data_IF_097408753895
#
_entry.id   IF_097408753895
#
_cell.length_a   1.000
_cell.length_b   1.000
_cell.length_c   1.000
_cell.angle_alpha   90.00
_cell.angle_beta   90.00
_cell.angle_gamma   90.00
#
_symmetry.space_group_name_H-M   'P 1'
#
loop_
_entity.id
_entity.type
_entity.pdbx_description
1 polymer ?
#
# COMPACT_ATOMS: atom_id res chain seq x y z
N UNK A 1 -16.69 5.53 -12.45
CA UNK A 1 -15.88 5.92 -11.71
C UNK A 1 -14.00 6.16 -12.00
N UNK A 2 -13.05 6.34 -11.57
CA UNK A 2 -11.49 6.00 -12.01
C UNK A 2 -11.23 4.42 -12.18
N UNK A 3 -11.13 4.25 -10.99
CA UNK A 3 -11.04 3.13 -10.30
C UNK A 3 -11.88 1.90 -11.54
N UNK A 4 -13.22 1.42 -11.74
CA UNK A 4 -13.91 0.60 -12.27
C UNK A 4 -13.42 0.83 -13.73
N UNK A 5 -12.76 2.46 -14.19
CA UNK A 5 -12.37 2.02 -15.82
C UNK A 5 -11.40 1.34 -16.01
N UNK A 6 -10.28 1.69 -15.08
CA UNK A 6 -8.62 0.91 -15.48
C UNK A 6 -8.94 -0.14 -14.86
N UNK A 7 -9.36 -0.29 -14.02
CA UNK A 7 -9.50 -2.19 -13.27
C UNK A 7 -7.92 -2.73 -13.21
N UNK A 8 -7.35 -1.75 -11.69
CA UNK A 8 -5.90 -1.73 -11.58
C UNK A 8 -5.85 -3.55 -10.68
N UNK A 9 -5.02 -3.47 -11.19
CA UNK A 9 -4.84 -5.38 -10.50
C UNK A 9 -3.85 -4.92 -9.30
N UNK A 10 -3.34 -3.68 -8.95
CA UNK A 10 -2.76 -3.44 -7.97
C UNK A 10 -3.12 -1.97 -7.56
N UNK A 11 -3.37 -1.57 -6.05
CA UNK A 11 -3.36 -0.63 -6.04
C UNK A 11 -2.27 -0.39 -4.57
N UNK A 12 -1.51 0.95 -5.24
CA UNK A 12 0.18 1.57 -4.76
C UNK A 12 -0.59 2.65 -4.23
N UNK A 13 0.22 2.83 -2.80
CA UNK A 13 -0.29 4.29 -2.56
C UNK A 13 0.48 4.60 -1.16
N UNK A 14 0.50 6.18 -0.82
CA UNK A 14 1.64 6.77 0.29
C UNK A 14 1.07 7.21 1.37
N UNK A 15 1.44 7.18 2.66
CA UNK A 15 0.81 7.49 3.47
C UNK A 15 0.58 6.88 4.65
N UNK A 16 -0.65 7.25 5.50
CA UNK A 16 -0.84 6.86 6.52
C UNK A 16 -2.16 5.19 6.42
N UNK A 17 -2.21 4.17 6.49
CA UNK A 17 -3.03 3.09 6.27
C UNK A 17 -4.46 3.49 6.97
N UNK A 18 -4.34 4.41 7.96
CA UNK A 18 -5.88 4.33 8.31
C UNK A 18 -6.96 4.89 7.58
N UNK A 19 -6.60 6.10 6.54
CA UNK A 19 -7.23 6.51 5.57
C UNK A 19 -7.86 5.42 4.75
N UNK A 20 -6.60 4.37 4.08
CA UNK A 20 -7.26 3.31 3.73
C UNK A 20 -8.28 2.10 3.86
N UNK A 21 -8.18 2.17 5.46
CA UNK A 21 -8.63 1.11 6.28
C UNK A 21 -10.36 1.61 6.82
N UNK A 22 -10.29 3.10 6.43
CA UNK A 22 -11.58 4.18 6.26
C UNK A 22 -13.08 4.09 4.83
N UNK A 23 -11.60 4.28 4.13
CA UNK A 23 -12.28 3.66 2.93
C UNK A 23 -12.44 2.29 1.89
N UNK A 24 -12.24 1.32 2.66
CA UNK A 24 -12.36 0.39 2.31
C UNK A 24 -12.99 -1.04 2.85
N UNK A 25 -13.99 -1.54 2.12
CA UNK A 25 -14.68 -2.26 2.89
C UNK A 25 -14.81 -3.76 3.36
N UNK A 26 -13.49 -4.52 2.75
CA UNK A 26 -12.47 -5.45 4.08
C UNK A 26 -11.03 -5.10 2.82
N UNK A 27 -10.23 -5.21 4.26
CA UNK A 27 -8.77 -5.05 3.86
C UNK A 27 -8.15 -6.48 4.47
N UNK A 28 -6.90 -7.08 4.05
CA UNK A 28 -6.53 -8.04 4.69
C UNK A 28 -5.09 -7.80 4.10
N UNK A 29 -3.83 -7.58 5.35
CA UNK A 29 -2.55 -7.33 5.23
C UNK A 29 -2.00 -7.64 5.95
N UNK A 30 -0.30 -8.11 5.42
CA UNK A 30 0.59 -8.33 6.51
C UNK A 30 1.11 -6.89 6.29
N UNK A 31 2.17 -6.82 7.39
CA UNK A 31 2.72 -5.52 7.87
C UNK A 31 4.25 -5.74 7.57
N UNK A 32 5.42 -4.93 7.29
CA UNK A 32 6.85 -5.14 7.25
C UNK A 32 7.54 -3.50 7.94
N UNK A 33 8.34 -3.50 8.92
CA UNK A 33 8.69 -1.99 9.25
C UNK A 33 9.68 -1.45 8.13
N UNK A 34 8.53 -0.30 8.23
CA UNK A 34 9.43 0.50 6.68
C UNK A 34 10.65 1.18 7.21
N UNK A 35 11.13 1.36 8.44
CA UNK A 35 12.15 1.59 8.86
C UNK A 35 12.12 3.11 8.85
N UNK A 36 11.36 3.90 9.31
CA UNK A 36 11.19 5.00 9.08
C UNK A 36 10.18 5.48 10.34
N UNK A 37 10.62 6.24 11.06
CA UNK A 37 9.33 6.37 12.75
C UNK A 37 8.96 5.42 13.54
N UNK A 38 7.52 5.72 13.29
CA UNK A 38 6.85 4.25 14.09
C UNK A 38 6.01 3.93 12.81
N UNK A 39 6.52 3.98 11.31
CA UNK A 39 5.70 3.90 10.14
C UNK A 39 6.05 2.32 9.94
N UNK A 40 4.59 1.41 9.25
CA UNK A 40 4.97 0.38 8.85
C UNK A 40 4.96 0.13 7.45
N UNK A 41 5.09 -0.61 6.09
CA UNK A 41 4.43 -0.64 5.35
C UNK A 41 3.82 -1.87 5.12
N UNK A 42 2.75 -2.30 4.13
CA UNK A 42 1.65 -2.88 4.33
C UNK A 42 1.46 -3.56 2.94
N UNK A 43 1.27 -4.91 2.70
CA UNK A 43 0.54 -5.32 1.57
C UNK A 43 -0.09 -6.41 1.87
N UNK A 44 -1.66 -6.79 0.67
CA UNK A 44 -2.18 -7.87 1.07
C UNK A 44 -3.54 -7.36 -0.33
N UNK A 45 -4.63 -7.63 -0.16
CA UNK A 45 -5.92 -7.38 -1.32
C UNK A 45 -6.65 -6.59 -0.14
N UNK A 46 -7.31 -6.14 -1.03
CA UNK A 46 -8.27 -4.99 -0.69
C UNK A 46 -9.46 -5.04 -1.68
N UNK A 47 -11.12 -4.99 -0.90
CA UNK A 47 -12.16 -4.71 -1.92
C UNK A 47 -12.44 -3.08 -1.88
N UNK A 48 -12.06 -3.00 -2.81
CA UNK A 48 -13.26 -1.13 -3.01
C UNK A 48 -14.14 -0.95 -4.43
N UNK A 49 -15.32 -0.72 -4.12
CA UNK A 49 -16.52 -0.50 -5.42
C UNK A 49 -16.87 -2.06 -5.86
N UNK A 50 -16.66 -2.86 -5.64
CA UNK A 50 -16.90 -4.55 -5.66
C UNK A 50 -15.45 -4.84 -6.72
N UNK A 51 -14.15 -4.28 -6.70
CA UNK A 51 -13.45 -5.02 -7.23
C UNK A 51 -12.29 -5.31 -6.22
N UNK A 52 -12.02 -6.25 -6.44
CA UNK A 52 -10.75 -6.93 -5.54
C UNK A 52 -9.48 -7.09 -6.11
N UNK A 53 -8.70 -6.26 -5.73
CA UNK A 53 -7.23 -6.29 -6.17
C UNK A 53 -6.40 -6.24 -4.90
N UNK A 54 -4.77 -6.52 -5.56
CA UNK A 54 -4.02 -6.50 -4.94
C UNK A 54 -3.46 -4.70 -3.80
N UNK A 55 -3.27 -4.83 -2.97
CA UNK A 55 -2.46 -3.51 -2.37
C UNK A 55 -1.43 -3.71 -1.68
N UNK A 56 -0.59 -2.30 -1.70
CA UNK A 56 0.47 -2.49 -1.39
C UNK A 56 0.40 -0.36 -0.73
N UNK A 57 0.75 -0.38 0.70
CA UNK A 57 1.11 1.23 0.97
C UNK A 57 2.23 1.09 1.79
N UNK A 58 2.73 2.04 1.61
CA UNK A 58 4.63 2.61 2.00
C UNK A 58 4.35 3.94 2.90
N UNK A 59 5.02 4.13 3.73
CA UNK A 59 5.66 5.64 4.03
C UNK A 59 5.61 6.52 2.64
N UNK A 60 5.06 7.80 2.86
CA UNK A 60 5.20 9.24 1.77
C UNK A 60 7.09 9.00 1.45
N UNK A 61 7.13 9.20 0.56
CA UNK A 61 8.97 9.44 -0.15
C UNK A 61 9.49 10.31 0.55
N UNK A 62 8.65 11.27 0.70
CA UNK A 62 9.43 12.50 1.19
C UNK A 62 10.08 12.48 2.85
N UNK A 63 9.31 11.25 3.24
CA UNK A 63 10.20 11.21 4.35
C UNK A 63 10.97 9.86 4.66
N UNK A 64 11.79 9.70 3.74
CA UNK A 64 13.47 8.65 3.31
C UNK A 64 14.08 9.32 2.98
N UNK A 65 13.94 10.47 3.19
CA UNK A 65 15.03 11.77 3.00
C UNK A 65 16.45 11.43 3.24
N UNK A 66 16.64 11.26 1.39
CA UNK A 66 17.49 10.24 0.36
C UNK A 66 18.00 8.96 0.56
N UNK A 67 17.34 8.30 1.33
CA UNK A 67 17.54 6.47 1.67
C UNK A 67 16.56 5.79 0.63
N UNK A 68 16.82 5.42 -0.47
CA UNK A 68 16.25 4.10 -0.95
C UNK A 68 16.24 3.23 -0.32
N UNK A 69 14.66 3.22 -0.18
CA UNK A 69 14.50 1.85 0.57
C UNK A 69 13.53 1.10 -0.68
N UNK A 70 14.08 0.27 -1.71
CA UNK A 70 13.72 -0.30 -2.66
C UNK A 70 13.39 -1.40 -1.92
N UNK A 71 14.40 -1.73 -0.84
CA UNK A 71 13.85 -3.49 -0.04
C UNK A 71 12.29 -3.37 0.73
N UNK A 72 11.93 -2.43 0.81
CA UNK A 72 10.13 -2.00 1.41
C UNK A 72 9.48 -2.21 0.27
N UNK A 73 10.19 -1.57 -0.98
CA UNK A 73 9.12 -1.26 -2.01
C UNK A 73 8.38 -2.09 -2.71
N UNK A 74 10.02 -2.76 -3.15
CA UNK A 74 10.01 -4.64 -3.91
C UNK A 74 9.61 -5.42 -3.34
N UNK A 75 9.43 -5.62 -1.72
CA UNK A 75 8.35 -6.48 -1.09
C UNK A 75 7.00 -5.91 -0.75
N UNK A 76 6.93 -4.42 -0.38
CA UNK A 76 5.30 -4.32 -1.09
C UNK A 76 4.70 -4.67 -2.29
N UNK A 77 5.19 -4.72 -3.40
CA UNK A 77 4.64 -4.89 -5.06
C UNK A 77 5.22 -6.65 -5.27
N UNK A 78 5.50 -7.67 -4.38
CA UNK A 78 5.26 -8.92 -4.32
C UNK A 78 6.82 -9.00 -5.42
N UNK A 79 7.94 -8.11 -5.62
CA UNK A 79 9.15 -8.92 -6.67
C UNK A 79 10.13 -9.88 -5.48
N UNK A 80 9.70 -9.89 -4.34
CA UNK A 80 10.70 -10.96 -3.66
C UNK A 80 10.95 -12.44 -3.97
#
# INVERSE_FOLDING_TARGET
>A
MLLQTIQPKLLFTFGSIDWIKKAANSLVYESKKARHGSWDAHRGRIKIFGQDMQFANVPHMSYWHSTTRTDVVDWAIGKS
#
